data_IF_714731973255
#
_entry.id   IF_714731973255
#
_cell.length_a   1.000
_cell.length_b   1.000
_cell.length_c   1.000
_cell.angle_alpha   90.00
_cell.angle_beta   90.00
_cell.angle_gamma   90.00
#
_symmetry.space_group_name_H-M   'P 1'
#
loop_
_entity.id
_entity.type
_entity.pdbx_description
1 polymer ?
#
# COMPACT_ATOMS: atom_id res chain seq x y z
N UNK A 1 20.22 4.09 9.32
CA UNK A 1 20.21 4.17 8.00
C UNK A 1 21.11 2.78 7.32
N UNK A 2 20.52 2.19 6.53
CA UNK A 2 21.14 0.90 6.30
C UNK A 2 22.40 1.72 5.25
N UNK A 3 23.24 1.04 4.93
CA UNK A 3 23.82 2.19 3.90
C UNK A 3 23.39 1.50 2.72
N UNK A 4 22.29 1.85 1.95
CA UNK A 4 22.03 1.55 0.85
C UNK A 4 21.67 2.43 -0.03
N UNK A 5 21.27 2.53 -1.25
CA UNK A 5 20.55 3.64 -2.40
C UNK A 5 18.87 3.33 -2.11
N UNK A 6 18.66 4.35 -2.35
CA UNK A 6 16.69 4.38 -2.44
C UNK A 6 16.37 3.51 -3.65
N UNK A 7 17.01 2.61 -4.44
CA UNK A 7 16.92 1.49 -5.64
C UNK A 7 17.34 0.27 -4.78
N UNK A 8 18.24 0.26 -4.08
CA UNK A 8 18.76 -1.37 -3.59
C UNK A 8 17.57 -1.38 -2.28
N UNK A 9 17.13 -0.47 -1.92
CA UNK A 9 16.05 -0.80 -1.27
C UNK A 9 14.69 -1.13 -1.26
N UNK A 10 14.27 -0.50 -2.96
CA UNK A 10 13.69 -0.91 -3.83
C UNK A 10 13.61 -2.57 -4.21
N UNK A 11 14.53 -2.74 -4.03
CA UNK A 11 14.82 -3.95 -5.06
C UNK A 11 14.60 -4.92 -4.10
N UNK A 12 15.21 -4.81 -2.70
CA UNK A 12 15.23 -6.01 -1.31
C UNK A 12 13.50 -5.80 -1.40
N UNK A 13 12.99 -5.01 -1.05
CA UNK A 13 11.35 -4.93 -0.23
C UNK A 13 10.85 -5.61 -1.80
N UNK A 14 11.11 -5.19 -2.72
CA UNK A 14 9.99 -5.98 -3.86
C UNK A 14 11.00 -7.66 -4.68
N UNK A 15 12.13 -8.03 -4.02
CA UNK A 15 11.92 -9.34 -4.45
C UNK A 15 12.85 -9.62 -5.79
N UNK A 16 13.76 -8.78 -5.88
CA UNK A 16 13.97 -7.87 -7.67
C UNK A 16 15.34 -8.62 -7.31
N UNK A 17 15.83 -9.19 -8.55
CA UNK A 17 17.48 -9.85 -8.61
C UNK A 17 18.22 -8.59 -8.86
N UNK A 18 19.60 -9.10 -8.55
CA UNK A 18 20.71 -8.21 -8.68
C UNK A 18 21.16 -7.35 -7.41
N UNK A 19 20.94 -7.61 -5.76
CA UNK A 19 21.28 -7.55 -4.80
C UNK A 19 22.14 -8.44 -4.38
N UNK A 20 23.59 -8.30 -3.95
CA UNK A 20 24.23 -9.21 -3.24
C UNK A 20 23.21 -9.50 -2.13
N UNK A 21 23.07 -10.75 -1.36
CA UNK A 21 22.81 -11.11 -0.53
C UNK A 21 23.10 -10.41 1.14
N UNK A 22 24.23 -10.07 1.26
CA UNK A 22 24.29 -9.24 2.53
C UNK A 22 23.93 -8.27 2.23
N UNK A 23 23.44 -7.15 1.01
CA UNK A 23 23.14 -5.99 1.07
C UNK A 23 21.26 -5.85 1.18
N UNK A 24 20.61 -7.25 0.80
CA UNK A 24 19.35 -7.70 0.56
C UNK A 24 19.32 -7.83 2.52
N UNK A 25 19.72 -8.77 3.00
CA UNK A 25 19.81 -9.13 4.74
C UNK A 25 19.91 -7.71 5.19
N UNK A 26 20.55 -6.25 5.25
CA UNK A 26 20.91 -5.30 5.76
C UNK A 26 19.23 -4.66 5.88
N UNK A 27 18.92 -4.53 4.58
CA UNK A 27 17.98 -4.04 3.74
C UNK A 27 16.39 -4.07 5.12
N UNK A 28 16.02 -5.71 4.52
CA UNK A 28 14.93 -6.60 5.38
C UNK A 28 15.38 -6.41 6.86
N UNK A 29 16.42 -6.47 7.55
CA UNK A 29 16.63 -5.94 8.88
C UNK A 29 16.12 -4.61 9.20
N UNK A 30 16.67 -3.69 8.63
CA UNK A 30 16.36 -2.06 9.25
C UNK A 30 15.06 -1.95 8.39
N UNK A 31 14.04 -2.43 7.46
CA UNK A 31 12.64 -2.97 7.63
C UNK A 31 12.07 -3.48 9.02
N UNK A 32 12.51 -4.13 9.17
CA UNK A 32 11.55 -5.13 10.75
C UNK A 32 11.82 -3.79 11.76
N UNK A 33 12.36 -2.66 11.72
CA UNK A 33 12.60 -1.74 13.25
C UNK A 33 11.45 -1.33 13.02
N UNK A 34 10.98 -0.85 14.22
CA UNK A 34 9.45 -0.59 14.71
C UNK A 34 9.23 0.96 14.11
N UNK A 35 8.56 1.13 13.44
CA UNK A 35 8.00 1.99 12.91
C UNK A 35 8.17 2.74 11.73
N UNK A 36 9.07 1.53 11.07
CA UNK A 36 9.27 1.66 9.26
C UNK A 36 8.01 0.99 8.65
N UNK A 37 7.57 1.74 7.40
CA UNK A 37 6.31 1.84 6.60
C UNK A 37 6.51 1.81 5.44
N UNK A 38 6.64 1.11 4.20
CA UNK A 38 6.63 1.86 3.29
C UNK A 38 5.50 3.14 2.82
N UNK A 39 5.49 4.20 2.31
CA UNK A 39 4.62 5.24 1.64
C UNK A 39 4.02 4.81 0.80
N UNK A 40 2.82 4.72 0.60
CA UNK A 40 1.43 4.63 0.30
C UNK A 40 1.56 5.67 -0.95
N UNK A 41 1.57 6.65 -0.89
CA UNK A 41 1.61 7.90 -1.91
C UNK A 41 2.97 7.61 -2.68
N UNK A 42 4.27 7.44 -2.71
CA UNK A 42 5.30 7.12 -2.90
C UNK A 42 5.52 5.99 -3.94
N UNK A 43 4.63 4.64 -3.33
CA UNK A 43 4.66 3.42 -3.77
C UNK A 43 3.17 3.85 -5.47
N UNK A 44 2.18 4.97 -5.04
CA UNK A 44 1.12 4.86 -5.90
C UNK A 44 1.42 5.67 -6.85
N UNK A 45 2.19 6.60 -6.98
CA UNK A 45 3.33 7.79 -7.75
C UNK A 45 3.84 6.65 -8.73
N UNK A 46 4.86 6.14 -8.30
CA UNK A 46 6.22 5.35 -8.55
C UNK A 46 5.46 3.94 -10.01
N UNK A 47 4.08 3.29 -9.09
CA UNK A 47 3.11 2.56 -9.89
C UNK A 47 2.98 3.32 -10.99
N UNK A 48 2.28 4.22 -10.99
CA UNK A 48 0.88 4.73 -11.87
C UNK A 48 0.10 4.48 -11.22
N UNK A 49 -0.58 4.22 -10.10
CA UNK A 49 -1.83 3.27 -9.88
C UNK A 49 -2.05 3.89 -8.21
N UNK A 50 -3.29 3.92 -7.91
CA UNK A 50 -3.37 4.79 -6.65
C UNK A 50 -4.00 3.33 -5.79
N UNK A 51 -4.16 2.42 -5.96
CA UNK A 51 -4.29 1.01 -5.38
C UNK A 51 -5.63 1.66 -4.39
N UNK A 52 -6.40 2.14 -4.88
CA UNK A 52 -7.95 2.76 -4.26
C UNK A 52 -8.90 2.06 -5.39
N UNK A 53 -10.19 1.89 -4.51
CA UNK A 53 -11.74 2.00 -5.43
C UNK A 53 -12.42 3.46 -5.34
N UNK A 54 -12.90 3.94 -6.31
CA UNK A 54 -14.07 5.19 -5.58
C UNK A 54 -15.44 4.65 -6.30
N UNK A 55 -16.10 4.99 -5.27
CA UNK A 55 -17.63 4.13 -4.84
C UNK A 55 -18.09 5.61 -5.13
N UNK A 56 -18.95 6.17 -6.09
CA UNK A 56 -20.27 7.05 -6.53
C UNK A 56 -21.32 6.79 -5.84
N UNK A 57 -21.96 7.39 -4.99
CA UNK A 57 -23.92 7.24 -4.97
C UNK A 57 -24.04 8.63 -5.06
N UNK A 58 -25.41 8.23 -6.11
CA UNK A 58 -26.10 9.27 -6.83
C UNK A 58 -27.44 9.29 -5.82
N UNK A 59 -27.39 8.93 -4.69
CA UNK A 59 -28.59 9.01 -3.73
C UNK A 59 -28.30 9.90 -2.81
N UNK A 60 -29.34 10.44 -2.50
CA UNK A 60 -29.52 11.66 -1.49
C UNK A 60 -29.00 11.45 0.12
N UNK A 61 -27.96 11.50 0.38
CA UNK A 61 -26.79 11.80 1.69
C UNK A 61 -27.89 11.34 3.04
N UNK A 62 -29.06 12.31 3.18
CA UNK A 62 -29.96 11.51 4.12
C UNK A 62 -29.95 9.88 3.95
N UNK A 63 -30.17 9.53 2.98
CA UNK A 63 -31.15 7.88 2.77
C UNK A 63 -30.07 6.63 2.82
N UNK A 64 -28.88 7.28 2.23
CA UNK A 64 -27.42 7.03 2.65
C UNK A 64 -27.27 5.99 4.04
N UNK A 65 -27.26 6.87 5.39
CA UNK A 65 -27.39 6.32 6.44
C UNK A 65 -28.48 5.60 7.14
N UNK A 66 -29.32 5.78 6.55
CA UNK A 66 -30.79 5.10 6.83
C UNK A 66 -31.29 3.47 6.23
N UNK A 67 -31.11 3.34 4.78
CA UNK A 67 -31.03 2.32 3.90
C UNK A 67 -30.11 1.12 4.71
N UNK A 68 -30.53 0.05 5.03
CA UNK A 68 -29.40 -0.85 5.52
C UNK A 68 -28.69 -1.19 4.50
N UNK A 69 -28.93 -1.21 3.33
CA UNK A 69 -28.46 -1.51 2.17
C UNK A 69 -27.39 -1.31 2.15
N UNK A 70 -26.60 0.02 2.34
CA UNK A 70 -25.64 0.53 1.96
C UNK A 70 -24.16 0.62 3.09
N UNK A 71 -24.70 0.26 3.99
CA UNK A 71 -23.46 -0.07 4.77
C UNK A 71 -22.94 -1.72 4.70
N UNK A 72 -24.29 -2.34 4.64
CA UNK A 72 -23.94 -3.96 3.96
C UNK A 72 -22.94 -3.88 2.71
N UNK A 73 -23.61 -3.66 1.34
CA UNK A 73 -23.03 -3.11 0.56
C UNK A 73 -21.25 -3.26 0.21
N UNK A 74 -21.24 -1.96 1.38
CA UNK A 74 -19.46 -0.86 1.41
C UNK A 74 -18.95 -2.64 2.09
N UNK A 75 -19.36 -3.14 3.45
CA UNK A 75 -18.93 -3.90 3.76
C UNK A 75 -18.42 -5.31 3.34
N UNK A 76 -19.21 -5.31 1.77
CA UNK A 76 -18.89 -6.30 1.08
C UNK A 76 -17.73 -6.50 0.32
N UNK A 77 -17.48 -4.56 0.22
CA UNK A 77 -16.32 -4.72 -0.88
C UNK A 77 -15.11 -4.88 -0.38
N UNK A 78 -14.45 -5.73 -0.91
CA UNK A 78 -13.05 -5.92 -0.60
C UNK A 78 -11.71 -5.05 -1.16
N UNK A 79 -11.25 -5.25 0.29
CA UNK A 79 -10.22 -3.63 -0.21
C UNK A 79 -8.93 -4.14 -1.43
N UNK A 80 -9.04 -3.09 -1.86
CA UNK A 80 -7.61 -3.21 -3.02
C UNK A 80 -6.25 -3.70 -2.82
N UNK A 81 -5.58 -4.74 -3.50
CA UNK A 81 -4.67 -5.57 -3.19
C UNK A 81 -3.46 -4.01 -3.66
#
# INVERSE_FOLDING_TARGET
MAGASRSSVSFALNDRPGLAEATEARVLAAAEEPGWMPSRPARALSLGKAGAIGLVLSRELGLIGTDPFFPAFIAGVPAPR
#
